data_IF_748347424087
#
_entry.id   IF_748347424087
#
_cell.length_a   1.000
_cell.length_b   1.000
_cell.length_c   1.000
_cell.angle_alpha   90.00
_cell.angle_beta   90.00
_cell.angle_gamma   90.00
#
_symmetry.space_group_name_H-M   'P 1'
#
loop_
_entity.id
_entity.type
_entity.pdbx_description
1 polymer ?
#
# COMPACT_ATOMS: atom_id res chain seq x y z
N UNK A 1 5.81 31.00 8.64
CA UNK A 1 7.39 31.58 7.95
C UNK A 1 7.82 31.16 7.15
N UNK A 2 8.48 30.06 7.06
CA UNK A 2 8.67 29.65 5.23
C UNK A 2 7.28 30.09 3.99
N UNK A 3 6.31 29.65 4.95
CA UNK A 3 5.05 30.23 3.80
C UNK A 3 5.26 31.17 2.80
N UNK A 4 5.49 32.44 3.43
CA UNK A 4 5.47 33.70 3.27
C UNK A 4 7.04 34.04 2.32
N UNK A 5 8.29 32.69 2.49
CA UNK A 5 9.10 32.97 1.52
C UNK A 5 8.75 32.49 0.25
N UNK A 6 8.03 31.10 0.35
CA UNK A 6 7.71 30.37 -0.63
C UNK A 6 6.87 31.26 -1.75
N UNK A 7 5.74 31.80 -0.72
CA UNK A 7 4.91 32.42 -1.51
C UNK A 7 5.53 33.85 -2.40
N UNK A 8 6.77 34.44 -2.03
CA UNK A 8 7.41 35.32 -3.09
C UNK A 8 8.22 34.58 -3.84
N UNK A 9 9.00 33.50 -3.79
CA UNK A 9 9.40 32.48 -5.01
C UNK A 9 8.26 32.50 -5.98
N UNK A 10 8.84 33.08 -7.58
CA UNK A 10 8.58 32.95 -8.57
C UNK A 10 9.51 32.72 -9.95
N UNK A 11 9.09 31.58 -10.30
CA UNK A 11 9.92 30.89 -11.56
C UNK A 11 9.65 31.31 -12.82
N UNK A 12 10.26 31.99 -13.27
CA UNK A 12 10.06 32.75 -14.77
C UNK A 12 10.51 31.67 -15.69
N UNK A 13 10.29 31.28 -16.51
CA UNK A 13 10.40 31.00 -18.18
C UNK A 13 11.57 31.62 -18.70
N UNK A 14 12.55 30.98 -19.32
CA UNK A 14 13.59 29.68 -18.65
C UNK A 14 14.23 29.38 -17.96
N UNK A 15 13.71 28.74 -16.44
CA UNK A 15 14.13 28.88 -15.37
C UNK A 15 15.02 29.75 -14.42
N UNK A 16 14.31 30.63 -14.60
CA UNK A 16 14.64 32.17 -13.61
C UNK A 16 13.87 32.23 -12.50
N UNK A 17 14.77 32.43 -11.16
CA UNK A 17 14.16 32.88 -9.88
C UNK A 17 14.29 33.89 -9.68
N UNK A 18 12.64 35.18 -9.08
CA UNK A 18 12.46 36.05 -9.01
C UNK A 18 11.91 36.29 -7.65
N UNK A 19 12.90 37.10 -6.94
CA UNK A 19 12.13 38.02 -5.58
C UNK A 19 11.10 38.86 -6.18
N UNK A 20 9.89 38.13 -5.09
CA UNK A 20 8.47 39.49 -5.15
C UNK A 20 8.92 40.17 -4.44
N UNK A 21 9.44 40.53 -3.43
CA UNK A 21 10.05 42.08 -2.95
C UNK A 21 10.47 42.81 -3.08
N UNK A 22 11.76 42.27 -4.49
CA UNK A 22 12.09 43.60 -4.84
C UNK A 22 12.36 43.09 -6.54
N UNK A 23 12.43 41.88 -7.13
CA UNK A 23 12.22 42.05 -8.63
C UNK A 23 13.15 41.78 -8.79
N UNK A 24 14.60 41.40 -8.31
CA UNK A 24 15.71 40.79 -8.66
C UNK A 24 15.37 39.15 -9.23
N UNK A 25 16.39 38.83 -10.51
CA UNK A 25 16.64 37.33 -10.83
C UNK A 25 17.63 37.02 -10.51
N UNK A 26 17.46 35.81 -10.37
CA UNK A 26 18.49 34.75 -10.14
C UNK A 26 18.73 33.25 -10.77
N UNK A 27 19.22 32.76 -10.93
CA UNK A 27 20.00 31.94 -12.00
C UNK A 27 19.22 30.13 -10.78
N UNK A 28 19.43 30.02 -9.31
CA UNK A 28 18.78 28.97 -8.62
C UNK A 28 18.19 29.49 -7.56
N UNK A 29 17.22 28.36 -7.81
CA UNK A 29 16.41 28.79 -6.15
C UNK A 29 17.53 29.10 -5.16
N UNK A 30 18.22 28.16 -4.67
CA UNK A 30 19.05 28.45 -4.02
C UNK A 30 20.11 29.82 -3.79
N UNK A 31 20.48 30.53 -5.10
CA UNK A 31 20.65 31.76 -4.42
C UNK A 31 19.99 33.14 -3.99
N UNK A 32 18.51 32.50 -4.67
CA UNK A 32 17.08 33.38 -4.37
C UNK A 32 16.86 33.44 -2.68
N UNK A 33 17.42 31.70 -2.13
CA UNK A 33 17.17 32.15 -0.61
C UNK A 33 17.83 32.48 -0.16
N UNK A 34 19.35 32.48 -0.32
CA UNK A 34 20.01 33.19 -0.01
C UNK A 34 20.11 34.29 0.22
N UNK A 35 19.30 35.26 -1.09
CA UNK A 35 18.97 36.89 -1.21
C UNK A 35 17.89 37.02 0.14
N UNK A 36 16.97 36.08 0.19
CA UNK A 36 16.19 36.62 1.42
C UNK A 36 16.86 36.38 3.07
N UNK A 37 17.69 35.33 3.23
CA UNK A 37 17.75 35.98 4.40
C UNK A 37 19.11 37.02 4.67
N UNK A 38 19.49 37.45 3.27
CA UNK A 38 20.60 38.75 3.38
C UNK A 38 19.83 39.86 3.40
N UNK A 39 18.86 40.00 2.77
CA UNK A 39 18.20 41.32 2.26
C UNK A 39 16.80 41.29 2.78
N UNK A 40 16.16 40.16 3.15
CA UNK A 40 14.24 40.32 3.48
C UNK A 40 14.60 39.61 4.44
N UNK A 41 15.69 39.62 5.52
CA UNK A 41 14.99 38.45 6.92
C UNK A 41 14.32 39.45 7.76
N UNK A 42 13.54 40.87 7.74
CA UNK A 42 13.18 41.38 8.53
C UNK A 42 11.45 41.52 8.03
N UNK A 43 11.67 41.25 6.67
CA UNK A 43 10.23 40.67 6.22
C UNK A 43 9.74 39.14 6.12
N UNK A 44 10.44 38.33 6.34
CA UNK A 44 10.44 36.64 7.02
C UNK A 44 10.33 36.77 8.10
N UNK A 45 11.04 36.76 8.68
CA UNK A 45 10.90 37.00 10.47
C UNK A 45 10.46 37.96 11.14
N UNK A 46 9.33 37.28 11.76
CA UNK A 46 8.58 37.66 12.86
C UNK A 46 9.68 37.74 14.25
N UNK A 47 10.05 38.78 14.96
CA UNK A 47 10.82 39.00 16.33
C UNK A 47 9.65 36.99 17.00
N UNK A 48 8.83 36.44 17.07
CA UNK A 48 8.03 35.50 18.19
C UNK A 48 8.00 34.10 17.03
N UNK A 49 8.30 34.21 15.54
CA UNK A 49 7.92 33.03 14.86
C UNK A 49 9.51 31.87 15.40
N UNK A 50 9.16 30.36 15.55
CA UNK A 50 10.03 29.34 15.23
C UNK A 50 10.16 29.13 13.71
N UNK A 51 11.44 28.96 13.53
CA UNK A 51 11.49 27.48 12.44
C UNK A 51 11.22 26.22 12.71
N UNK A 52 10.27 25.46 12.16
CA UNK A 52 10.27 24.52 12.66
C UNK A 52 11.23 23.14 12.36
N UNK A 53 12.31 23.43 11.27
CA UNK A 53 12.87 22.64 11.05
C UNK A 53 14.59 22.84 12.21
N UNK A 54 14.28 23.87 12.90
CA UNK A 54 15.44 23.30 14.31
C UNK A 54 15.00 22.79 15.32
N UNK A 55 13.72 22.26 15.11
CA UNK A 55 12.37 21.42 16.13
C UNK A 55 12.46 19.99 15.79
N UNK A 56 12.91 19.56 14.77
CA UNK A 56 12.96 18.40 13.98
C UNK A 56 12.49 17.31 14.63
N UNK A 57 13.99 17.07 15.26
CA UNK A 57 14.79 16.36 16.35
C UNK A 57 13.67 16.17 17.42
N UNK A 58 12.80 17.20 17.83
CA UNK A 58 11.66 16.84 18.99
C UNK A 58 10.63 16.58 18.72
N UNK A 59 10.16 16.90 17.31
CA UNK A 59 8.94 16.49 16.38
C UNK A 59 9.22 15.19 15.82
N UNK A 60 10.20 14.96 15.42
CA UNK A 60 10.73 13.31 14.66
C UNK A 60 10.43 13.57 13.36
N UNK A 61 10.23 14.56 12.55
CA UNK A 61 10.27 15.14 11.48
C UNK A 61 10.74 13.82 10.40
N UNK A 62 11.80 13.26 10.32
CA UNK A 62 12.06 12.31 9.38
C UNK A 62 11.87 11.02 9.49
N UNK A 63 11.33 10.72 10.78
CA UNK A 63 10.31 9.43 11.45
C UNK A 63 8.95 9.61 10.78
N UNK A 64 8.61 10.36 10.75
CA UNK A 64 7.11 11.15 10.45
C UNK A 64 6.80 11.34 9.00
N UNK A 65 8.11 11.65 8.31
CA UNK A 65 8.19 11.56 6.69
C UNK A 65 8.70 10.34 6.20
N UNK A 66 9.06 9.34 7.28
CA UNK A 66 9.34 8.31 6.37
C UNK A 66 10.58 8.27 5.29
N UNK A 67 10.99 9.59 5.52
CA UNK A 67 12.57 9.71 5.16
C UNK A 67 13.71 8.85 6.11
N UNK A 68 13.35 9.19 7.14
CA UNK A 68 14.25 8.10 8.42
C UNK A 68 13.82 6.77 8.80
N UNK A 69 14.31 5.44 8.59
CA UNK A 69 14.06 4.08 9.61
C UNK A 69 15.23 3.55 10.30
N UNK A 70 14.50 3.39 11.52
CA UNK A 70 15.54 2.94 12.30
C UNK A 70 16.18 1.64 12.11
N UNK A 71 17.89 2.30 12.19
CA UNK A 71 18.90 0.85 12.07
C UNK A 71 19.07 0.39 13.56
N UNK A 72 19.80 -1.31 13.36
CA UNK A 72 19.58 -1.81 15.07
C UNK A 72 20.51 -0.91 15.80
N UNK A 73 21.73 -0.72 15.09
CA UNK A 73 22.23 0.77 16.34
C UNK A 73 21.61 1.77 16.85
N UNK A 74 20.62 2.21 15.89
CA UNK A 74 20.07 3.41 16.65
C UNK A 74 19.33 3.15 17.78
N UNK A 75 18.70 1.82 17.52
CA UNK A 75 17.72 1.33 18.97
C UNK A 75 18.79 1.26 20.08
N UNK A 76 19.65 0.42 19.38
CA UNK A 76 21.03 -0.41 20.43
C UNK A 76 21.68 0.67 21.19
N UNK A 77 21.79 1.70 20.34
CA UNK A 77 22.74 2.95 21.39
C UNK A 77 21.82 4.06 21.83
N UNK A 78 20.54 3.94 21.35
CA UNK A 78 19.79 5.22 22.15
C UNK A 78 20.38 5.43 23.67
N UNK A 79 20.30 6.42 24.06
CA UNK A 79 20.74 6.94 25.54
C UNK A 79 19.40 8.03 26.13
N UNK A 80 19.11 7.38 27.13
CA UNK A 80 17.82 7.78 28.20
C UNK A 80 17.88 9.45 28.26
N UNK A 81 19.28 9.74 28.93
CA UNK A 81 19.80 10.69 29.44
C UNK A 81 19.43 12.22 27.77
N UNK A 82 19.87 11.85 26.91
CA UNK A 82 19.36 12.34 25.93
C UNK A 82 18.06 12.79 25.52
N UNK A 83 17.35 11.78 25.22
CA UNK A 83 16.12 11.74 25.11
C UNK A 83 15.03 12.11 26.57
N UNK A 84 15.64 12.39 27.45
CA UNK A 84 15.02 13.01 29.04
C UNK A 84 15.14 15.11 28.46
N UNK A 85 16.58 15.50 27.90
CA UNK A 85 16.75 16.33 27.28
C UNK A 85 15.68 17.26 26.42
N UNK A 86 15.79 16.11 25.65
CA UNK A 86 14.82 16.56 24.05
C UNK A 86 13.41 16.96 24.97
N UNK A 87 12.76 15.78 25.43
CA UNK A 87 11.23 15.53 26.07
C UNK A 87 11.00 16.80 26.79
N UNK A 88 12.42 17.50 27.91
CA UNK A 88 12.41 18.68 28.47
C UNK A 88 12.11 19.97 27.11
N UNK A 89 12.89 20.07 26.21
CA UNK A 89 12.69 21.14 25.52
C UNK A 89 11.26 20.82 24.63
N UNK A 90 10.28 19.55 24.11
CA UNK A 90 9.24 19.57 23.99
C UNK A 90 8.40 20.19 24.84
N UNK A 91 8.55 19.87 25.76
CA UNK A 91 7.72 20.54 27.26
C UNK A 91 7.46 21.81 27.13
N UNK A 92 8.37 22.73 27.17
CA UNK A 92 8.54 24.03 27.02
C UNK A 92 7.91 24.65 25.77
N UNK A 93 7.60 23.65 24.79
CA UNK A 93 7.64 24.17 23.24
C UNK A 93 6.04 24.33 23.32
N UNK A 94 5.79 22.77 23.81
CA UNK A 94 4.23 22.92 23.57
C UNK A 94 3.22 23.73 25.22
N UNK A 95 3.82 24.33 26.21
CA UNK A 95 3.67 25.20 27.50
C UNK A 95 3.66 26.54 26.83
N UNK A 96 4.81 26.96 25.37
CA UNK A 96 4.57 28.36 24.94
C UNK A 96 3.79 28.24 24.10
N UNK A 97 3.34 27.05 23.10
CA UNK A 97 2.50 27.30 22.15
C UNK A 97 1.21 27.40 22.43
N UNK A 98 0.92 26.87 23.68
CA UNK A 98 -0.83 26.88 24.33
C UNK A 98 -1.01 28.42 24.77
N UNK A 99 -2.03 29.41 23.89
CA UNK A 99 -2.03 30.46 24.65
C UNK A 99 -3.00 30.62 26.00
N UNK A 100 -2.94 30.96 26.96
CA UNK A 100 -3.81 30.97 28.20
C UNK A 100 -5.42 31.42 27.52
N UNK A 101 -6.20 30.32 27.20
CA UNK A 101 -7.59 30.62 27.29
C UNK A 101 -8.27 31.21 28.44
N UNK A 102 -9.52 31.82 27.59
CA UNK A 102 -10.58 32.50 28.62
C UNK A 102 -10.56 31.26 29.78
N UNK A 103 -10.90 30.24 29.51
CA UNK A 103 -11.23 28.91 30.64
C UNK A 103 -9.60 27.88 30.78
N UNK A 104 -8.97 28.22 32.15
CA UNK A 104 -8.05 27.03 32.56
C UNK A 104 -7.91 25.77 32.20
N UNK A 105 -9.56 25.22 32.03
CA UNK A 105 -9.69 23.68 32.09
C UNK A 105 -9.61 23.56 30.66
N UNK A 106 -9.85 24.17 29.91
CA UNK A 106 -9.73 23.97 28.33
C UNK A 106 -8.69 24.34 27.58
N UNK A 107 -7.58 25.05 28.69
CA UNK A 107 -6.38 25.25 28.28
C UNK A 107 -5.28 24.05 29.01
N UNK A 108 -5.82 23.56 29.85
CA UNK A 108 -5.17 21.82 29.94
C UNK A 108 -5.39 21.08 29.75
N UNK A 109 -6.65 20.64 28.95
CA UNK A 109 -6.86 19.90 27.84
C UNK A 109 -5.58 19.92 26.69
N UNK A 110 -5.98 20.99 25.76
CA UNK A 110 -5.17 20.73 24.59
C UNK A 110 -3.28 20.65 25.21
N UNK A 111 -3.14 21.45 26.25
CA UNK A 111 -1.48 20.75 26.73
C UNK A 111 -1.72 19.74 26.97
N UNK A 112 -2.33 18.80 27.99
CA UNK A 112 -2.19 17.56 27.62
C UNK A 112 -2.34 16.69 26.92
N UNK A 113 -2.98 16.79 25.59
CA UNK A 113 -3.06 16.25 24.95
C UNK A 113 -1.84 16.69 23.95
N UNK A 114 -1.31 17.84 23.65
CA UNK A 114 -0.13 18.19 23.04
C UNK A 114 1.31 17.23 23.36
N UNK A 115 1.55 16.66 25.25
CA UNK A 115 2.42 16.54 25.42
C UNK A 115 2.05 15.03 25.41
N UNK A 116 0.83 14.20 25.50
CA UNK A 116 0.48 12.81 25.08
C UNK A 116 0.82 12.97 23.73
N UNK A 117 0.45 13.72 22.66
CA UNK A 117 0.58 12.66 21.00
C UNK A 117 1.99 13.49 20.90
N UNK A 118 2.61 14.75 21.34
CA UNK A 118 3.91 15.11 20.78
C UNK A 118 5.10 14.52 21.41
N UNK A 119 5.02 14.49 22.97
CA UNK A 119 6.34 14.16 23.43
C UNK A 119 6.17 12.63 24.38
N UNK A 120 5.36 12.23 24.25
CA UNK A 120 5.34 10.67 25.21
C UNK A 120 6.48 9.83 24.10
N UNK A 121 6.34 10.47 23.04
CA UNK A 121 7.33 9.40 22.04
C UNK A 121 8.59 9.75 22.21
N UNK A 122 9.08 10.63 22.95
CA UNK A 122 10.59 10.64 22.91
C UNK A 122 11.57 10.00 23.90
N UNK A 123 11.43 8.61 23.97
CA UNK A 123 11.62 8.07 24.63
C UNK A 123 12.17 6.82 23.86
N UNK A 124 13.80 5.93 24.06
CA UNK A 124 14.23 4.86 23.42
C UNK A 124 13.06 3.72 23.10
N UNK A 125 12.25 3.58 23.78
CA UNK A 125 11.11 2.65 23.48
C UNK A 125 10.43 3.24 22.73
N UNK A 126 9.71 4.07 22.54
CA UNK A 126 8.87 4.59 21.86
C UNK A 126 9.32 5.98 20.66
N UNK A 127 10.59 5.96 20.59
CA UNK A 127 10.56 7.08 19.40
C UNK A 127 10.67 6.96 18.03
N UNK A 128 10.97 5.95 17.98
CA UNK A 128 10.62 4.93 16.59
C UNK A 128 9.15 4.83 16.04
N UNK A 129 8.36 4.79 16.96
CA UNK A 129 6.80 4.72 16.72
C UNK A 129 6.24 5.39 15.85
N UNK A 130 5.72 5.80 15.04
CA UNK A 130 4.62 6.32 14.75
C UNK A 130 3.23 6.43 15.31
N UNK A 131 3.04 7.87 15.63
CA UNK A 131 1.50 7.79 15.71
C UNK A 131 0.17 7.63 15.11
N UNK A 132 0.48 6.91 13.52
CA UNK A 132 -0.73 6.54 13.16
C UNK A 132 -0.07 5.18 12.15
N UNK A 133 -0.31 4.46 13.21
CA UNK A 133 -0.93 3.21 12.35
C UNK A 133 -2.35 3.34 11.60
N UNK A 134 -2.13 3.77 10.48
CA UNK A 134 -3.03 3.84 9.75
C UNK A 134 -3.65 2.22 9.69
N UNK A 135 -5.08 1.76 9.83
CA UNK A 135 -5.16 0.48 9.82
C UNK A 135 -4.98 0.23 8.04
N UNK A 136 -3.69 -0.24 7.38
CA UNK A 136 -3.39 -0.90 6.85
C UNK A 136 -4.19 -2.45 6.61
N UNK A 137 -5.01 -2.71 7.96
CA UNK A 137 -6.20 -3.86 7.86
C UNK A 137 -7.24 -3.64 7.22
N UNK A 138 -7.71 -2.10 6.47
CA UNK A 138 -8.46 -2.35 5.86
C UNK A 138 -8.77 -2.68 4.13
N UNK A 139 -7.78 -2.33 3.71
CA UNK A 139 -7.27 -3.01 2.44
C UNK A 139 -6.73 -4.03 2.63
N UNK A 140 -6.35 -5.13 3.30
CA UNK A 140 -5.53 -6.27 3.91
C UNK A 140 -7.20 -7.16 3.96
N UNK A 141 -7.74 -6.74 4.81
CA UNK A 141 -9.08 -7.95 5.27
C UNK A 141 -9.92 -7.63 4.25
N UNK A 142 -10.32 -6.82 3.40
CA UNK A 142 -10.83 -7.16 1.83
C UNK A 142 -10.23 -8.08 1.14
N UNK A 143 -8.71 -7.56 0.76
CA UNK A 143 -8.28 -8.76 0.08
C UNK A 143 -8.59 -9.92 -0.18
N UNK A 144 -8.67 -10.61 1.76
CA UNK A 144 -8.85 -11.55 2.19
C UNK A 144 -10.12 -12.17 2.20
N UNK A 145 -11.44 -11.74 2.16
CA UNK A 145 -12.36 -12.15 2.14
C UNK A 145 -13.16 -11.62 0.55
N UNK A 146 -12.35 -11.31 -0.66
CA UNK A 146 -12.78 -11.36 -1.93
C UNK A 146 -11.97 -12.99 -2.08
N UNK A 147 -10.88 -12.97 -1.46
CA UNK A 147 -10.27 -14.29 -2.16
C UNK A 147 -10.49 -15.57 -1.61
N UNK A 148 -11.42 -15.36 -0.28
CA UNK A 148 -12.26 -16.43 0.17
C UNK A 148 -13.19 -16.94 -0.62
N UNK A 149 -13.97 -16.04 -0.47
CA UNK A 149 -15.38 -15.81 -1.80
C UNK A 149 -15.16 -16.32 -2.81
N UNK A 150 -13.77 -15.65 -3.74
CA UNK A 150 -13.71 -16.64 -5.27
C UNK A 150 -13.10 -17.97 -5.49
N UNK A 151 -12.40 -18.61 -4.18
CA UNK A 151 -11.57 -19.92 -3.94
C UNK A 151 -13.02 -20.62 -3.66
N UNK A 152 -14.14 -20.14 -2.98
CA UNK A 152 -15.51 -20.92 -2.43
C UNK A 152 -16.05 -21.22 -3.91
N UNK A 153 -16.64 -19.78 -4.79
CA UNK A 153 -17.08 -19.89 -5.74
C UNK A 153 -16.15 -21.25 -7.08
N UNK A 154 -14.93 -21.12 -6.86
CA UNK A 154 -14.52 -22.04 -7.56
C UNK A 154 -14.76 -23.45 -7.57
N UNK A 155 -14.77 -23.58 -6.10
CA UNK A 155 -14.94 -25.03 -6.02
C UNK A 155 -16.30 -25.65 -5.95
N UNK A 156 -17.34 -24.68 -5.51
CA UNK A 156 -19.01 -24.69 -6.15
C UNK A 156 -19.00 -24.84 -7.88
N UNK A 157 -18.50 -24.40 -8.54
CA UNK A 157 -18.26 -24.25 -10.02
C UNK A 157 -17.79 -25.91 -10.38
N UNK A 158 -16.44 -26.18 -9.61
CA UNK A 158 -15.89 -27.51 -10.16
C UNK A 158 -16.96 -28.45 -9.77
N UNK A 159 -17.68 -28.91 -8.69
CA UNK A 159 -18.72 -29.70 -7.98
C UNK A 159 -19.79 -29.88 -8.60
N UNK A 160 -20.18 -28.71 -9.70
CA UNK A 160 -21.36 -28.28 -10.05
C UNK A 160 -20.95 -29.07 -11.47
N UNK A 161 -19.85 -28.67 -12.26
CA UNK A 161 -19.31 -29.40 -13.41
C UNK A 161 -18.85 -30.82 -13.55
N UNK A 162 -18.23 -31.25 -12.84
CA UNK A 162 -18.54 -32.74 -12.33
C UNK A 162 -19.35 -33.19 -12.05
N UNK A 163 -20.58 -33.03 -11.44
CA UNK A 163 -21.84 -33.62 -11.32
C UNK A 163 -22.32 -34.17 -12.56
N UNK A 164 -22.41 -32.95 -13.31
CA UNK A 164 -23.20 -32.34 -14.90
C UNK A 164 -22.50 -33.45 -15.32
N UNK A 165 -21.24 -33.46 -15.66
CA UNK A 165 -20.27 -34.51 -16.58
C UNK A 165 -20.54 -35.93 -16.41
N UNK A 166 -20.51 -35.68 -15.27
CA UNK A 166 -20.62 -37.78 -14.66
C UNK A 166 -22.03 -38.20 -14.72
N UNK A 167 -22.73 -37.03 -14.32
CA UNK A 167 -24.55 -38.12 -14.26
C UNK A 167 -24.73 -37.94 -15.90
N UNK A 168 -23.77 -37.66 -16.61
CA UNK A 168 -24.82 -38.01 -18.02
C UNK A 168 -24.08 -39.73 -18.13
N UNK A 169 -22.86 -40.17 -17.49
CA UNK A 169 -21.97 -41.96 -17.39
C UNK A 169 -23.17 -42.58 -16.89
N UNK A 170 -24.09 -42.32 -16.43
CA UNK A 170 -24.67 -43.42 -15.44
C UNK A 170 -26.26 -43.79 -15.78
N UNK A 171 -26.42 -42.82 -17.41
CA UNK A 171 -27.51 -43.48 -18.04
C UNK A 171 -27.52 -44.59 -19.24
N UNK A 172 -26.07 -44.94 -19.29
CA UNK A 172 -26.18 -46.24 -20.09
C UNK A 172 -26.20 -47.48 -18.88
N UNK A 173 -27.79 -47.92 -19.23
CA UNK A 173 -28.17 -49.10 -18.68
C UNK A 173 -27.41 -50.31 -19.56
N UNK A 174 -26.64 -50.76 -19.28
CA UNK A 174 -26.15 -52.28 -19.89
C UNK A 174 -26.70 -53.03 -19.47
N UNK A 175 -27.86 -53.68 -20.37
CA UNK A 175 -29.15 -54.31 -20.36
C UNK A 175 -28.28 -55.77 -20.97
N UNK A 176 -28.15 -56.55 -19.90
CA UNK A 176 -27.52 -57.62 -20.09
C UNK A 176 -28.67 -58.68 -20.45
N UNK A 177 -29.22 -59.20 -21.53
CA UNK A 177 -29.61 -60.09 -22.02
C UNK A 177 -29.28 -60.34 -23.55
N UNK A 178 -28.47 -61.59 -23.56
CA UNK A 178 -27.96 -62.36 -24.98
C UNK A 178 -29.68 -62.41 -25.95
N UNK A 179 -29.85 -61.58 -26.95
CA UNK A 179 -31.03 -61.83 -28.04
C UNK A 179 -30.49 -63.24 -28.55
N UNK A 180 -31.28 -63.77 -28.50
CA UNK A 180 -30.86 -65.09 -29.55
C UNK A 180 -31.18 -64.88 -30.47
N UNK A 181 -30.27 -65.02 -31.89
CA UNK A 181 -30.48 -64.93 -33.19
C UNK A 181 -29.62 -65.91 -34.04
N UNK A 182 -30.68 -67.12 -34.02
CA UNK A 182 -30.27 -68.31 -34.54
C UNK A 182 -31.83 -68.70 -35.01
N UNK A 183 -32.26 -68.15 -36.28
CA UNK A 183 -32.89 -68.96 -36.93
C UNK A 183 -32.61 -70.33 -37.50
N UNK A 184 -32.36 -71.61 -37.38
CA UNK A 184 -32.07 -72.81 -37.80
C UNK A 184 -32.76 -72.94 -39.63
N UNK A 185 -32.30 -72.78 -40.78
CA UNK A 185 -33.12 -72.86 -41.80
C UNK A 185 -32.47 -74.10 -42.02
N UNK A 186 -33.78 -75.34 -42.51
CA UNK A 186 -33.44 -76.48 -42.72
C UNK A 186 -32.76 -76.88 -43.96
N UNK A 187 -31.71 -77.62 -44.37
CA UNK A 187 -30.91 -77.96 -45.42
C UNK A 187 -31.96 -78.21 -46.53
N UNK A 188 -31.88 -78.15 -47.37
CA UNK A 188 -32.44 -78.59 -48.61
C UNK A 188 -31.23 -78.84 -49.96
N UNK A 189 -31.27 -80.02 -50.30
CA UNK A 189 -29.92 -80.58 -51.14
C UNK A 189 -30.96 -80.42 -52.19
N UNK A 190 -30.33 -79.67 -53.68
CA UNK A 190 -30.57 -79.89 -55.01
C UNK A 190 -29.96 -78.86 -55.64
N UNK A 191 -29.22 -79.04 -56.73
CA UNK A 191 -28.36 -78.23 -57.60
C UNK A 191 -27.17 -77.23 -57.46
N UNK A 192 -25.97 -77.77 -57.72
CA UNK A 192 -24.99 -78.39 -59.09
C UNK A 192 -24.58 -76.64 -59.44
N UNK A 193 -23.20 -76.74 -59.66
CA UNK A 193 -22.50 -76.81 -60.88
C UNK A 193 -22.00 -75.39 -61.15
N UNK A 194 -20.80 -75.13 -61.68
CA UNK A 194 -20.11 -73.88 -62.35
C UNK A 194 -19.25 -72.92 -61.49
N UNK A 195 -17.52 -73.59 -60.89
CA UNK A 195 -16.71 -73.16 -62.09
C UNK A 195 -15.43 -71.84 -61.69
N UNK A 196 -14.64 -72.18 -61.44
CA UNK A 196 -13.14 -71.55 -61.79
C UNK A 196 -13.12 -70.11 -61.80
N UNK A 197 -12.39 -69.30 -60.62
CA UNK A 197 -10.79 -69.04 -60.98
C UNK A 197 -10.64 -67.33 -61.66
N UNK A 198 -10.60 -66.48 -61.05
CA UNK A 198 -8.81 -66.03 -61.52
C UNK A 198 -8.69 -64.81 -60.32
N UNK A 199 -7.55 -65.45 -59.81
CA UNK A 199 -6.10 -64.04 -59.35
C UNK A 199 -5.91 -63.43 -60.18
N UNK A 200 -5.26 -62.19 -59.71
CA UNK A 200 -4.19 -62.14 -59.92
C UNK A 200 -3.08 -60.80 -59.19
N UNK A 201 -2.58 -60.73 -58.38
CA UNK A 201 -2.13 -60.12 -57.72
C UNK A 201 -0.78 -59.03 -58.81
N UNK A 202 -0.54 -58.26 -58.01
CA UNK A 202 0.02 -57.48 -58.78
C UNK A 202 1.49 -57.32 -57.91
N UNK A 203 2.60 -57.37 -57.80
CA UNK A 203 4.00 -56.36 -57.51
C UNK A 203 4.47 -56.51 -58.79
N UNK A 204 5.71 -55.03 -58.32
CA UNK A 204 6.34 -54.55 -59.47
C UNK A 204 5.28 -53.21 -59.90
#
# INVERSE_FOLDING_TARGET
MYSLQENHKVLDPPSRWTCNFCGKAFVSEYFLDRHFENRHMDQIQTDDAICLADVCDIFRCDIISGASHPDYWDIALCMEDDMEELFAQCKTIVEDCVPSGPSKNETDIVKSQGMENLCSFLTCSKFWNTPYQQEENSHTALYIVLTTMTCFGIVVYNFVFYNYFYSDLVETNYDVTPKPKHKIKKFNPDIAYGDSTRLRLSAD
#
